data_IF_087417721342
#
_entry.id   IF_087417721342
#
_cell.length_a   1.000
_cell.length_b   1.000
_cell.length_c   1.000
_cell.angle_alpha   90.00
_cell.angle_beta   90.00
_cell.angle_gamma   90.00
#
_symmetry.space_group_name_H-M   'P 1'
#
loop_
_entity.id
_entity.type
_entity.pdbx_description
1 polymer ?
#
# COMPACT_ATOMS: atom_id res chain seq x y z
N UNK A 1 14.41 8.54 -9.51
CA UNK A 1 13.42 7.26 -10.52
C UNK A 1 11.79 7.62 -9.95
N UNK A 2 10.78 8.34 -11.19
CA UNK A 2 9.93 8.25 -10.86
C UNK A 2 9.43 7.07 -11.71
N UNK A 3 8.21 6.37 -10.97
CA UNK A 3 7.74 4.66 -11.46
C UNK A 3 6.63 5.57 -12.35
N UNK A 4 6.59 5.71 -13.17
CA UNK A 4 5.28 5.72 -14.62
C UNK A 4 5.01 4.45 -14.25
N UNK A 5 3.68 4.27 -13.90
CA UNK A 5 2.47 2.78 -13.99
C UNK A 5 2.42 3.24 -15.55
N UNK A 6 2.29 2.29 -16.50
CA UNK A 6 1.10 1.84 -17.41
C UNK A 6 0.60 0.27 -17.70
N UNK A 7 -0.20 -0.01 -17.80
CA UNK A 7 -1.27 -0.95 -17.54
C UNK A 7 -0.37 -1.52 -18.89
N UNK A 8 -0.06 -2.96 -18.64
CA UNK A 8 0.21 -3.93 -18.99
C UNK A 8 -0.83 -4.42 -19.72
N UNK A 9 -1.49 -4.15 -21.13
CA UNK A 9 -2.12 -5.02 -21.94
C UNK A 9 -1.88 -6.21 -22.49
N UNK A 10 -1.44 -7.15 -21.56
CA UNK A 10 -0.76 -8.60 -22.30
C UNK A 10 -2.60 -9.08 -22.56
N UNK A 11 -3.36 -9.32 -23.59
CA UNK A 11 -3.83 -10.03 -24.16
C UNK A 11 -3.28 -11.53 -24.24
N UNK A 12 -3.39 -12.18 -22.98
CA UNK A 12 -3.21 -13.79 -22.42
C UNK A 12 -4.06 -14.48 -22.79
N UNK A 13 -4.74 -14.49 -23.58
CA UNK A 13 -5.54 -16.08 -23.49
C UNK A 13 -5.68 -17.22 -23.25
N UNK A 14 -5.49 -17.29 -21.26
CA UNK A 14 -5.70 -18.91 -20.92
C UNK A 14 -6.92 -19.54 -20.65
N UNK A 15 -6.97 -19.98 -21.09
CA UNK A 15 -8.33 -21.15 -20.48
C UNK A 15 -8.77 -21.25 -19.08
N UNK A 16 -9.77 -22.10 -18.79
CA UNK A 16 -10.15 -21.74 -17.26
C UNK A 16 -9.42 -22.70 -16.65
N UNK A 17 -9.06 -22.96 -15.86
CA UNK A 17 -8.23 -23.03 -14.25
C UNK A 17 -7.88 -22.08 -12.81
N UNK A 18 -8.74 -22.23 -12.47
CA UNK A 18 -8.43 -20.98 -10.85
C UNK A 18 -7.23 -21.76 -10.33
N UNK A 19 -6.00 -21.04 -10.99
CA UNK A 19 -5.35 -20.53 -10.16
C UNK A 19 -5.27 -19.17 -9.45
N UNK A 20 -5.39 -19.53 -8.23
CA UNK A 20 -5.47 -18.21 -7.50
C UNK A 20 -4.56 -17.21 -7.61
N UNK A 21 -5.37 -15.90 -7.79
CA UNK A 21 -4.87 -14.42 -7.62
C UNK A 21 -3.54 -14.47 -6.94
N UNK A 22 -3.82 -14.95 -5.54
CA UNK A 22 -2.95 -15.29 -4.41
C UNK A 22 -1.53 -15.56 -4.38
N UNK A 23 -1.22 -17.06 -5.63
CA UNK A 23 0.40 -17.27 -5.61
C UNK A 23 0.93 -16.25 -5.99
N UNK A 24 0.19 -15.75 -7.16
CA UNK A 24 1.25 -14.71 -8.10
C UNK A 24 1.63 -13.75 -6.97
N UNK A 25 0.80 -12.90 -6.03
CA UNK A 25 0.95 -12.06 -5.36
C UNK A 25 2.11 -12.08 -4.34
N UNK A 26 1.85 -13.17 -3.82
CA UNK A 26 2.59 -13.42 -2.79
C UNK A 26 4.09 -13.91 -3.16
N UNK A 27 4.43 -14.55 -4.43
CA UNK A 27 5.52 -14.86 -4.76
C UNK A 27 6.36 -13.09 -4.81
N UNK A 28 5.42 -12.38 -5.59
CA UNK A 28 6.12 -11.03 -6.20
C UNK A 28 6.06 -10.16 -5.22
N UNK A 29 5.50 -10.33 -3.80
CA UNK A 29 5.64 -9.84 -2.57
C UNK A 29 6.92 -10.16 -2.55
N UNK A 30 7.49 -11.06 -1.97
CA UNK A 30 8.57 -11.67 -1.56
C UNK A 30 9.96 -11.14 -2.54
N UNK A 31 9.91 -11.15 -3.71
CA UNK A 31 10.61 -11.07 -4.59
C UNK A 31 11.00 -9.19 -4.32
N UNK A 32 10.13 -9.02 -3.99
CA UNK A 32 9.98 -7.48 -3.56
C UNK A 32 10.66 -7.26 -2.04
N UNK A 33 10.80 -7.80 -1.56
CA UNK A 33 11.41 -7.66 -0.07
C UNK A 33 12.05 -6.65 0.44
N UNK A 34 13.62 -6.76 -0.52
CA UNK A 34 14.31 -6.12 -0.54
C UNK A 34 14.25 -4.27 -0.80
N UNK A 35 13.32 -4.31 -1.89
CA UNK A 35 12.59 -2.69 -2.06
C UNK A 35 11.69 -2.14 -0.87
N UNK A 36 11.28 -3.38 -0.33
CA UNK A 36 10.46 -2.75 0.99
C UNK A 36 11.29 -2.42 2.54
N UNK A 37 12.32 -2.97 2.18
CA UNK A 37 13.35 -3.01 3.15
C UNK A 37 14.32 -2.07 3.43
N UNK A 38 14.47 -1.45 2.02
CA UNK A 38 15.28 -0.23 1.39
C UNK A 38 14.52 0.91 1.35
N UNK A 39 13.54 0.85 1.68
CA UNK A 39 12.28 2.34 2.02
C UNK A 39 13.22 3.48 3.32
N UNK A 40 13.69 4.38 2.86
CA UNK A 40 14.19 5.34 3.57
C UNK A 40 13.32 6.67 3.93
N UNK A 41 12.91 7.13 4.94
CA UNK A 41 13.58 7.28 6.06
C UNK A 41 13.05 5.53 7.37
N UNK A 42 13.58 5.44 7.94
CA UNK A 42 13.05 4.02 9.06
C UNK A 42 11.39 3.99 9.11
N UNK A 43 11.18 5.35 9.17
CA UNK A 43 9.39 5.53 9.41
C UNK A 43 8.64 5.34 8.46
N UNK A 44 8.94 5.80 7.08
CA UNK A 44 8.34 5.66 6.27
C UNK A 44 7.93 4.05 6.16
N UNK A 45 9.49 3.35 6.02
CA UNK A 45 9.15 1.29 6.16
C UNK A 45 8.61 1.34 6.82
N UNK A 46 8.37 1.68 8.14
CA UNK A 46 7.23 1.27 9.14
C UNK A 46 5.69 1.17 8.84
N UNK A 47 5.48 2.61 8.24
CA UNK A 47 4.23 3.22 7.93
C UNK A 47 4.05 2.33 6.55
N UNK A 48 4.79 2.12 5.45
CA UNK A 48 4.53 1.61 4.45
C UNK A 48 4.29 -0.25 4.72
N UNK A 49 5.27 -0.96 5.47
CA UNK A 49 4.63 -2.72 5.98
C UNK A 49 3.61 -2.34 6.64
N UNK A 50 3.15 -1.52 7.86
CA UNK A 50 1.90 -1.30 8.40
C UNK A 50 0.76 -1.66 7.42
N UNK A 51 0.91 -0.53 5.95
CA UNK A 51 -0.08 -0.16 5.15
C UNK A 51 -0.01 -1.92 4.12
N UNK A 52 1.14 -2.48 4.42
CA UNK A 52 1.04 -3.82 3.40
C UNK A 52 0.29 -4.90 4.19
N UNK A 53 0.31 -4.64 5.45
CA UNK A 53 -0.24 -5.66 6.82
C UNK A 53 -1.69 -5.82 6.54
N UNK A 54 -1.86 -4.23 6.67
CA UNK A 54 -3.45 -3.79 6.59
C UNK A 54 -3.74 -4.58 5.20
N UNK A 55 -3.56 -4.57 3.41
CA UNK A 55 -3.77 -4.91 2.41
C UNK A 55 -3.59 -6.57 2.73
N UNK A 56 -3.24 -7.48 3.55
CA UNK A 56 -2.97 -8.86 3.20
C UNK A 56 -4.21 -8.81 4.46
N UNK A 57 -4.36 -8.36 5.45
CA UNK A 57 -5.31 -8.67 6.38
C UNK A 57 -6.65 -8.03 6.62
N UNK A 58 -6.78 -6.82 5.54
CA UNK A 58 -8.44 -6.46 5.43
C UNK A 58 -8.75 -6.06 4.20
N UNK A 59 -8.07 -6.65 3.30
CA UNK A 59 -8.56 -6.69 1.56
C UNK A 59 -8.24 -8.40 1.08
N UNK A 60 -6.82 -8.94 1.27
CA UNK A 60 -7.17 -9.76 0.10
C UNK A 60 -7.35 -11.30 0.83
N UNK A 61 -7.33 -11.29 2.21
CA UNK A 61 -7.12 -12.60 2.67
C UNK A 61 -8.85 -12.30 2.86
N UNK A 62 -9.56 -11.34 2.85
CA UNK A 62 -11.52 -11.48 3.27
C UNK A 62 -12.08 -11.81 1.64
N UNK A 63 -11.11 -11.08 0.48
CA UNK A 63 -11.77 -11.35 -1.28
C UNK A 63 -11.13 -12.92 -1.13
N UNK A 64 -10.08 -13.27 -0.76
CA UNK A 64 -9.92 -14.51 -1.06
C UNK A 64 -11.52 -15.63 -0.34
N UNK A 65 -11.86 -15.05 0.28
CA UNK A 65 -12.85 -15.90 0.92
C UNK A 65 -14.53 -15.66 0.68
N UNK A 66 -14.61 -14.34 -0.51
CA UNK A 66 -15.52 -14.04 -0.77
C UNK A 66 -16.27 -12.91 -0.03
N UNK A 67 -15.54 -12.27 0.90
CA UNK A 67 -15.55 -11.15 1.85
C UNK A 67 -15.68 -10.29 1.58
N UNK A 68 -16.16 -8.48 1.50
CA UNK A 68 -15.82 -7.80 1.39
C UNK A 68 -14.56 -6.88 1.80
N UNK A 69 -14.45 -6.31 1.23
CA UNK A 69 -12.84 -5.39 1.99
C UNK A 69 -13.36 -4.15 2.90
N UNK A 70 -12.77 -4.01 4.20
CA UNK A 70 -12.60 -3.52 4.93
C UNK A 70 -12.31 -1.77 4.75
N UNK A 71 -12.93 -1.23 3.31
CA UNK A 71 -13.19 -0.10 3.62
C UNK A 71 -13.51 1.02 4.15
N UNK A 72 -13.98 0.95 5.22
CA UNK A 72 -14.23 1.81 6.44
C UNK A 72 -12.61 1.90 7.33
N UNK A 73 -11.61 1.16 7.14
CA UNK A 73 -10.68 1.18 7.37
C UNK A 73 -9.67 2.13 7.37
N UNK A 74 -10.36 2.71 5.82
CA UNK A 74 -9.44 3.75 5.59
C UNK A 74 -10.13 5.70 5.71
N UNK A 75 -11.03 5.81 6.25
CA UNK A 75 -11.87 6.78 6.83
C UNK A 75 -10.84 7.53 8.29
N UNK A 76 -11.28 8.62 7.93
CA UNK A 76 -10.17 9.87 8.88
C UNK A 76 -10.55 9.23 10.28
N UNK A 77 -11.20 8.60 11.01
CA UNK A 77 -11.81 8.03 12.14
C UNK A 77 -11.24 6.35 11.97
N UNK A 78 -11.30 6.00 10.72
CA UNK A 78 -10.82 4.45 10.40
C UNK A 78 -9.53 3.74 11.14
N UNK A 79 -9.55 2.42 11.28
CA UNK A 79 -8.38 1.57 12.09
C UNK A 79 -7.19 2.00 11.51
N UNK A 80 -7.04 2.19 10.15
CA UNK A 80 -5.70 1.94 9.88
C UNK A 80 -5.44 3.46 9.65
N UNK A 81 -6.09 4.56 9.68
CA UNK A 81 -5.49 6.11 9.54
C UNK A 81 -5.23 6.26 10.87
N UNK A 82 -5.72 5.64 12.15
CA UNK A 82 -5.86 5.71 13.59
C UNK A 82 -4.53 5.13 13.83
N UNK A 83 -4.47 3.85 13.32
CA UNK A 83 -2.60 3.29 13.65
C UNK A 83 -1.87 4.24 13.07
N UNK A 84 -1.67 4.44 11.68
CA UNK A 84 -0.67 5.20 10.87
C UNK A 84 -0.15 6.62 11.67
N UNK A 85 -1.45 7.29 12.37
CA UNK A 85 -1.52 8.44 12.81
C UNK A 85 -0.40 7.96 14.39
N UNK A 86 -0.89 7.06 15.09
CA UNK A 86 -0.75 6.42 15.94
C UNK A 86 0.99 6.66 16.02
N UNK A 87 1.69 5.66 15.15
CA UNK A 87 2.92 5.17 14.36
C UNK A 87 3.73 6.64 14.51
N UNK A 88 3.42 8.07 14.64
CA UNK A 88 4.40 9.10 13.88
C UNK A 88 3.93 10.39 15.44
N UNK A 89 5.24 10.33 16.45
CA UNK A 89 5.41 11.45 16.95
C UNK A 89 4.12 12.46 16.62
N UNK A 90 3.73 13.44 17.72
CA UNK A 90 2.88 14.49 17.58
C UNK A 90 3.67 15.26 17.21
N UNK A 91 5.08 16.08 17.39
CA UNK A 91 5.25 16.95 16.81
C UNK A 91 6.37 16.66 15.38
N UNK A 92 5.52 15.56 14.56
CA UNK A 92 6.53 15.32 13.61
C UNK A 92 5.09 15.01 12.61
N UNK A 93 3.90 14.50 12.81
CA UNK A 93 2.30 14.71 12.32
C UNK A 93 2.27 15.31 11.46
N UNK A 94 2.40 16.80 11.71
CA UNK A 94 2.25 17.77 10.66
C UNK A 94 2.55 17.11 9.25
N UNK A 95 3.94 16.87 9.56
CA UNK A 95 4.81 16.65 7.88
C UNK A 95 4.80 15.47 7.37
N UNK A 96 4.28 14.21 8.09
CA UNK A 96 4.02 12.93 7.89
C UNK A 96 2.32 12.73 7.42
N UNK A 97 1.36 13.57 7.67
CA UNK A 97 -0.01 13.73 7.41
C UNK A 97 -0.54 13.76 6.47
N UNK A 98 0.41 14.57 5.11
CA UNK A 98 -0.01 14.23 3.86
C UNK A 98 0.04 13.19 3.33
N UNK A 99 1.05 12.27 3.36
CA UNK A 99 1.40 10.99 3.26
C UNK A 99 0.62 10.34 3.79
N UNK A 100 0.11 9.99 4.85
CA UNK A 100 -1.02 9.42 5.41
C UNK A 100 -2.48 9.21 4.56
N UNK A 101 -2.78 10.88 4.55
CA UNK A 101 -3.97 11.26 3.89
C UNK A 101 -4.24 11.15 2.10
N UNK A 102 -2.85 10.98 1.78
CA UNK A 102 -2.93 10.13 0.03
C UNK A 102 -2.87 8.72 -0.14
N UNK A 103 -2.02 8.00 1.09
CA UNK A 103 -2.06 7.14 0.80
C UNK A 103 -3.61 5.69 1.29
N UNK A 104 -4.40 6.55 1.88
CA UNK A 104 -5.46 6.40 2.17
C UNK A 104 -6.32 6.58 1.35
N UNK A 105 -6.23 7.62 0.59
CA UNK A 105 -7.27 8.03 -0.41
C UNK A 105 -7.07 7.56 -1.05
N UNK A 106 -5.79 7.31 -2.19
CA UNK A 106 -5.52 5.65 -3.37
C UNK A 106 -5.94 4.45 -3.07
N UNK A 107 -5.74 4.42 -1.65
CA UNK A 107 -5.78 3.14 -1.77
C UNK A 107 -7.63 3.14 -1.40
N UNK A 108 -8.61 3.89 -0.85
CA UNK A 108 -9.83 3.82 -1.46
C UNK A 108 -10.04 4.20 -2.99
N UNK A 109 -9.52 4.65 -4.03
CA UNK A 109 -9.50 4.67 -4.96
C UNK A 109 -9.40 3.32 -5.72
N UNK A 110 -8.77 2.74 -5.52
CA UNK A 110 -8.05 1.38 -5.98
C UNK A 110 -8.90 0.54 -5.60
N UNK A 111 -9.64 0.45 -4.56
CA UNK A 111 -10.78 -0.20 -4.09
C UNK A 111 -12.23 -0.05 -4.51
N UNK A 112 -12.22 1.53 -5.13
CA UNK A 112 -13.51 1.77 -5.32
C UNK A 112 -13.76 0.99 -6.69
N UNK A 113 -12.99 0.50 -7.53
CA UNK A 113 -12.88 -0.09 -8.84
C UNK A 113 -13.65 -1.27 -8.59
N UNK A 114 -14.39 -1.60 -10.00
CA UNK A 114 -15.44 -2.65 -9.69
C UNK A 114 -14.97 -4.49 -9.22
N UNK A 115 -15.11 -5.27 -8.79
CA UNK A 115 -14.40 -6.58 -8.64
C UNK A 115 -13.78 -6.77 -9.77
N UNK A 116 -14.39 -7.12 -10.85
CA UNK A 116 -14.40 -7.45 -12.12
C UNK A 116 -13.09 -7.21 -12.72
N UNK A 117 -12.10 -6.00 -12.52
CA UNK A 117 -10.48 -5.75 -12.84
C UNK A 117 -10.15 -6.04 -11.82
N UNK A 118 -9.95 -6.54 -10.44
CA UNK A 118 -9.40 -6.60 -9.39
C UNK A 118 -8.51 -7.51 -9.63
N UNK A 119 -7.67 -8.01 -10.60
CA UNK A 119 -6.49 -9.10 -11.07
C UNK A 119 -5.32 -9.16 -10.09
N UNK A 120 -4.22 -9.73 -10.22
CA UNK A 120 -3.25 -9.92 -10.00
C UNK A 120 -2.34 -8.31 -10.13
N UNK A 121 -2.83 -7.84 -10.93
CA UNK A 121 -1.83 -6.51 -11.64
C UNK A 121 -2.54 -5.82 -10.43
N UNK A 122 -3.46 -5.31 -9.93
CA UNK A 122 -4.70 -4.62 -9.11
C UNK A 122 -4.27 -4.69 -7.41
N UNK A 123 -3.82 -6.45 -7.26
CA UNK A 123 -3.64 -6.25 -6.28
C UNK A 123 -2.04 -6.30 -6.08
N UNK A 124 -1.19 -6.29 -7.37
CA UNK A 124 0.00 -5.32 -6.80
C UNK A 124 0.50 -4.16 -6.72
N UNK A 125 -0.37 -3.73 -7.44
CA UNK A 125 -0.64 -2.00 -7.64
C UNK A 125 -1.60 -1.52 -6.11
N UNK A 126 -1.99 -2.43 -5.15
CA UNK A 126 -2.39 -1.99 -3.83
C UNK A 126 -0.91 -1.45 -2.81
N UNK A 127 -0.08 -2.59 -3.40
CA UNK A 127 1.04 -2.44 -2.13
C UNK A 127 2.15 -1.47 -2.72
N UNK A 128 1.96 -1.36 -4.01
CA UNK A 128 2.71 -0.18 -4.78
C UNK A 128 2.68 1.52 -4.08
N UNK A 129 0.88 1.73 -4.12
CA UNK A 129 1.08 2.58 -3.48
C UNK A 129 1.66 3.58 -2.23
N UNK A 130 1.67 2.88 -1.37
CA UNK A 130 2.37 3.55 0.09
C UNK A 130 3.83 3.96 -0.52
N UNK A 131 4.17 3.19 -1.70
CA UNK A 131 5.53 3.21 -1.80
C UNK A 131 5.75 4.57 -2.66
N UNK A 132 4.88 5.03 -3.35
CA UNK A 132 4.69 5.74 -4.94
C UNK A 132 4.49 7.14 -4.40
N UNK A 133 3.69 7.34 -2.78
CA UNK A 133 3.83 8.50 -2.41
C UNK A 133 5.00 9.66 -2.12
N UNK A 134 5.59 10.31 -2.76
CA UNK A 134 6.80 11.17 -2.22
C UNK A 134 6.62 11.74 -0.81
N UNK A 135 7.94 11.42 0.12
CA UNK A 135 7.97 12.68 1.08
C UNK A 135 8.11 14.15 0.73
N UNK A 136 7.89 14.65 1.37
CA UNK A 136 7.95 15.85 1.46
C UNK A 136 9.72 16.08 1.69
N UNK A 137 10.45 17.03 1.24
CA UNK A 137 12.11 17.06 1.52
C UNK A 137 11.88 17.74 2.94
N UNK A 138 11.18 18.14 3.42
CA UNK A 138 11.47 18.54 4.85
C UNK A 138 11.55 17.27 6.15
N UNK A 139 10.45 16.35 5.96
CA UNK A 139 10.23 15.00 6.27
C UNK A 139 11.54 14.49 6.16
N UNK A 140 12.04 14.24 4.89
CA UNK A 140 13.41 13.62 4.29
C UNK A 140 14.52 13.92 5.64
N UNK A 141 14.71 15.77 5.91
CA UNK A 141 15.95 16.13 6.62
C UNK A 141 15.63 15.88 8.17
N UNK A 142 14.69 15.91 7.95
CA UNK A 142 14.23 15.52 9.97
C UNK A 142 14.31 14.37 10.59
N UNK A 143 13.82 13.25 9.77
CA UNK A 143 14.38 11.98 10.25
C UNK A 143 16.22 11.45 9.87
N UNK A 144 16.96 12.29 9.01
CA UNK A 144 18.25 12.58 8.66
C UNK A 144 18.92 13.06 9.92
N UNK A 145 18.63 13.90 11.10
CA UNK A 145 19.04 14.95 12.06
C UNK A 145 19.14 14.31 13.27
N UNK A 146 18.79 12.43 13.46
CA UNK A 146 18.05 11.66 14.45
C UNK A 146 19.38 11.02 14.40
N UNK A 147 20.53 11.27 13.82
CA UNK A 147 21.45 10.14 14.24
C UNK A 147 22.58 10.63 13.62
N UNK A 148 22.95 12.26 13.97
CA UNK A 148 24.70 12.96 14.16
C UNK A 148 24.73 13.13 16.10
#
# INVERSE_FOLDING_TARGET
MVFQWQPLTHDVGLEAGGAAPAIGVARWYRDMTTCWMSAEPLRRRCLVLRVHRWIADRVLIPMARGEEPAVADLDADGVLALTLISMVPPRRLGAWHPWIVLTLADLRLALAQPPTVRDEAWARHLFLIPYSIPLRRDVARMEGDTHA
#
